data_IF_967686388143
#
_entry.id   IF_967686388143
#
_cell.length_a   1.000
_cell.length_b   1.000
_cell.length_c   1.000
_cell.angle_alpha   90.00
_cell.angle_beta   90.00
_cell.angle_gamma   90.00
#
_symmetry.space_group_name_H-M   'P 1'
#
loop_
_entity.id
_entity.type
_entity.pdbx_description
1 polymer ?
#
# COMPACT_ATOMS: atom_id res chain seq x y z
N UNK A 1 38.33 18.82 -76.73
CA UNK A 1 37.91 18.67 -75.78
C UNK A 1 37.88 18.50 -74.40
N UNK A 2 38.02 19.43 -73.34
CA UNK A 2 37.53 19.22 -72.09
C UNK A 2 36.51 19.76 -71.36
N UNK A 3 35.55 18.53 -71.13
CA UNK A 3 34.32 19.12 -70.59
C UNK A 3 34.74 19.05 -68.75
N UNK A 4 34.30 20.62 -68.41
CA UNK A 4 34.60 20.77 -66.70
C UNK A 4 33.22 20.60 -66.07
N UNK A 5 33.46 19.86 -65.28
CA UNK A 5 32.28 19.44 -64.10
C UNK A 5 32.20 20.33 -63.01
N UNK A 6 31.49 21.58 -63.21
CA UNK A 6 30.99 22.19 -61.87
C UNK A 6 30.53 21.46 -60.78
N UNK A 7 31.00 21.40 -59.56
CA UNK A 7 30.46 20.83 -58.60
C UNK A 7 29.45 21.92 -57.70
N UNK A 8 28.27 21.98 -57.42
CA UNK A 8 28.14 22.83 -56.81
C UNK A 8 27.75 22.37 -55.21
N UNK A 9 27.69 22.90 -54.35
CA UNK A 9 27.91 22.46 -52.72
C UNK A 9 26.32 22.23 -52.37
N UNK A 10 25.73 21.22 -51.82
CA UNK A 10 24.33 21.08 -51.46
C UNK A 10 25.28 21.78 -49.64
N UNK A 11 24.73 22.84 -49.24
CA UNK A 11 24.65 23.41 -48.01
C UNK A 11 23.14 22.84 -47.04
N UNK A 12 23.91 21.84 -46.15
CA UNK A 12 23.14 21.05 -45.40
C UNK A 12 22.59 21.77 -44.24
N UNK A 13 21.45 22.45 -43.80
CA UNK A 13 21.08 23.32 -42.86
C UNK A 13 20.87 22.08 -42.00
N UNK A 14 21.50 22.29 -40.64
CA UNK A 14 21.22 21.37 -40.06
C UNK A 14 20.52 22.28 -38.49
N UNK A 15 19.00 22.05 -38.55
CA UNK A 15 17.97 22.72 -37.55
C UNK A 15 18.21 21.88 -36.16
N UNK A 16 19.28 22.83 -35.42
CA UNK A 16 19.10 22.22 -33.97
C UNK A 16 17.75 22.99 -33.25
N UNK A 17 17.15 21.92 -33.00
CA UNK A 17 15.90 22.13 -32.73
C UNK A 17 16.47 22.10 -30.98
N UNK A 18 16.56 23.38 -30.35
CA UNK A 18 16.44 23.67 -28.91
C UNK A 18 15.11 22.84 -28.08
N UNK A 19 15.47 21.61 -27.73
CA UNK A 19 14.45 21.33 -26.37
C UNK A 19 14.66 22.76 -25.57
N UNK A 20 13.35 23.27 -25.21
CA UNK A 20 12.96 24.20 -24.61
C UNK A 20 12.48 23.16 -23.21
N UNK A 21 13.19 23.24 -22.21
CA UNK A 21 13.08 22.09 -21.16
C UNK A 21 11.53 22.47 -20.29
N UNK A 22 10.19 22.17 -20.67
CA UNK A 22 9.19 21.67 -20.13
C UNK A 22 9.45 22.35 -18.31
N UNK A 23 8.67 23.55 -18.37
CA UNK A 23 8.59 23.80 -16.50
C UNK A 23 8.34 22.62 -15.77
N UNK A 24 9.42 22.53 -14.54
CA UNK A 24 8.82 21.35 -14.08
C UNK A 24 7.78 21.37 -13.19
N UNK A 25 6.66 20.42 -13.38
CA UNK A 25 5.45 20.36 -13.00
C UNK A 25 5.61 20.77 -11.47
N UNK A 26 4.20 21.62 -10.84
CA UNK A 26 4.06 22.38 -9.61
C UNK A 26 2.92 22.10 -8.62
N UNK A 27 3.76 21.14 -7.70
CA UNK A 27 2.61 20.81 -6.62
C UNK A 27 1.73 21.77 -6.30
N UNK A 28 0.69 20.88 -6.53
CA UNK A 28 -0.61 22.04 -6.30
C UNK A 28 -1.38 22.69 -7.30
N UNK A 29 -0.93 23.07 -8.52
CA UNK A 29 -1.05 23.03 -10.07
C UNK A 29 -1.05 22.21 -10.76
N UNK A 30 0.15 21.38 -11.37
CA UNK A 30 -0.26 20.49 -12.07
C UNK A 30 -0.14 19.18 -11.53
N UNK A 31 0.62 18.99 -10.23
CA UNK A 31 0.32 18.07 -9.53
C UNK A 31 -0.77 18.07 -8.66
N UNK A 32 -1.26 16.82 -8.23
CA UNK A 32 -1.85 17.65 -6.78
C UNK A 32 -0.77 17.71 -5.51
N UNK A 33 -1.30 18.16 -4.09
CA UNK A 33 -0.52 18.39 -2.92
C UNK A 33 0.70 17.28 -2.78
N UNK A 34 0.12 15.88 -2.91
CA UNK A 34 0.98 14.51 -2.43
C UNK A 34 1.96 14.25 -4.30
N UNK A 35 1.96 14.73 -5.03
CA UNK A 35 2.32 14.65 -5.96
C UNK A 35 1.89 14.49 -7.46
N UNK A 36 0.61 13.43 -7.34
CA UNK A 36 -0.13 13.00 -8.30
C UNK A 36 -0.19 13.87 -9.45
N UNK A 37 -0.81 13.10 -10.70
CA UNK A 37 -1.05 14.14 -11.73
C UNK A 37 -2.37 14.68 -11.66
N UNK A 38 -2.93 16.19 -12.05
CA UNK A 38 -4.03 16.66 -11.53
C UNK A 38 -4.47 16.45 -12.73
N UNK A 39 -4.23 16.31 -13.69
CA UNK A 39 -5.21 16.63 -15.20
C UNK A 39 -5.71 15.00 -14.85
N UNK A 40 -6.56 15.04 -15.68
CA UNK A 40 -7.41 13.66 -16.14
C UNK A 40 -6.62 12.84 -17.58
N UNK A 41 -7.19 11.87 -17.77
CA UNK A 41 -6.59 11.44 -18.80
C UNK A 41 -7.64 11.23 -20.34
N UNK A 42 -6.77 11.17 -21.43
CA UNK A 42 -7.31 11.64 -22.68
C UNK A 42 -8.75 11.02 -23.16
N UNK A 43 -9.17 9.43 -22.33
CA UNK A 43 -10.13 9.37 -23.09
C UNK A 43 -11.47 9.32 -21.69
N UNK A 44 -10.97 10.39 -21.07
CA UNK A 44 -12.27 10.75 -20.05
C UNK A 44 -12.65 9.48 -19.05
N UNK A 45 -12.07 8.74 -18.90
CA UNK A 45 -12.30 7.39 -17.99
C UNK A 45 -11.13 7.93 -16.22
N UNK A 46 -10.47 8.52 -16.33
CA UNK A 46 -10.03 9.01 -15.12
C UNK A 46 -10.41 10.60 -14.98
N UNK A 47 -11.17 11.15 -14.51
CA UNK A 47 -10.80 12.35 -14.38
C UNK A 47 -10.17 13.56 -13.57
N UNK A 48 -10.00 14.82 -13.99
CA UNK A 48 -9.53 15.63 -13.19
C UNK A 48 -9.45 15.40 -11.55
N UNK A 49 -8.25 15.12 -10.93
CA UNK A 49 -8.51 15.14 -9.40
C UNK A 49 -9.20 16.82 -8.81
N UNK A 50 -9.71 16.79 -7.89
CA UNK A 50 -10.99 18.22 -7.16
C UNK A 50 -11.43 17.72 -5.77
N UNK A 51 -10.76 16.37 -5.24
CA UNK A 51 -10.62 16.29 -3.76
C UNK A 51 -10.80 17.47 -2.58
N UNK A 52 -10.17 18.13 -3.19
CA UNK A 52 -9.17 20.02 -2.54
C UNK A 52 -10.42 21.02 -2.85
N UNK A 53 -11.37 20.87 -3.51
CA UNK A 53 -12.37 22.08 -3.50
C UNK A 53 -13.42 22.01 -3.08
N UNK A 54 -13.61 20.47 -2.38
CA UNK A 54 -14.78 20.29 -1.42
C UNK A 54 -14.32 20.80 0.02
N UNK A 55 -15.73 20.54 0.44
CA UNK A 55 -15.59 20.70 1.87
C UNK A 55 -15.84 19.55 2.85
N UNK A 56 -15.61 19.04 3.69
CA UNK A 56 -15.71 17.76 4.29
C UNK A 56 -17.33 17.02 4.14
N UNK A 57 -18.16 17.78 4.27
CA UNK A 57 -19.47 17.47 4.29
C UNK A 57 -19.66 17.36 2.97
N UNK A 58 -19.31 18.07 1.79
CA UNK A 58 -19.57 17.84 0.63
C UNK A 58 -18.72 16.31 0.08
N UNK A 59 -17.36 16.69 0.82
CA UNK A 59 -16.54 14.53 0.27
C UNK A 59 -17.37 13.63 0.66
N UNK A 60 -17.78 13.80 1.94
CA UNK A 60 -19.17 12.72 2.53
C UNK A 60 -20.06 12.28 1.92
N UNK A 61 -20.78 13.37 1.27
CA UNK A 61 -22.03 13.28 0.55
C UNK A 61 -21.80 12.58 -0.82
N UNK A 62 -20.58 12.82 -0.98
CA UNK A 62 -19.91 12.29 -2.44
C UNK A 62 -19.56 10.86 -2.19
N UNK A 63 -18.99 10.31 -1.02
CA UNK A 63 -18.40 9.17 -0.97
C UNK A 63 -19.99 8.30 -0.32
N UNK A 64 -20.80 8.32 0.11
CA UNK A 64 -22.02 8.07 0.48
C UNK A 64 -23.02 7.93 -1.01
N UNK A 65 -23.03 8.74 -2.19
CA UNK A 65 -23.41 8.78 -3.34
C UNK A 65 -22.46 7.55 -4.32
N UNK A 66 -21.05 7.47 -3.97
CA UNK A 66 -20.10 6.48 -5.00
C UNK A 66 -20.41 5.06 -4.20
N UNK A 67 -20.81 4.84 -2.69
CA UNK A 67 -21.30 3.62 -2.37
C UNK A 67 -22.50 2.99 -2.81
N UNK A 68 -23.34 3.63 -3.60
CA UNK A 68 -25.01 3.19 -4.34
C UNK A 68 -25.06 2.90 -5.83
N UNK A 69 -23.65 3.32 -6.18
CA UNK A 69 -23.50 3.11 -7.45
C UNK A 69 -23.52 1.62 -7.94
N UNK A 70 -23.97 1.70 -9.52
CA UNK A 70 -23.80 0.25 -10.02
C UNK A 70 -22.11 0.17 -11.09
N UNK A 71 -22.01 -0.72 -11.23
CA UNK A 71 -21.05 -1.24 -12.01
C UNK A 71 -21.35 -0.96 -13.64
N UNK A 72 -20.37 0.11 -14.04
CA UNK A 72 -20.40 0.64 -15.39
C UNK A 72 -20.15 -1.41 -16.37
N UNK A 73 -19.68 -1.85 -16.17
CA UNK A 73 -19.72 -3.48 -16.43
C UNK A 73 -18.82 -4.43 -15.71
N UNK A 74 -18.83 -6.03 -16.13
CA UNK A 74 -18.35 -6.63 -15.15
C UNK A 74 -17.48 -7.56 -16.32
N UNK A 75 -16.24 -7.53 -15.76
CA UNK A 75 -15.35 -8.08 -16.25
C UNK A 75 -15.49 -9.99 -16.07
N UNK A 76 -15.48 -10.81 -17.00
CA UNK A 76 -15.46 -11.87 -17.15
C UNK A 76 -14.51 -12.81 -17.95
N UNK A 77 -14.35 -14.05 -17.59
CA UNK A 77 -13.15 -14.78 -18.57
C UNK A 77 -13.46 -14.62 -19.79
N UNK A 78 -15.15 -14.36 -20.44
CA UNK A 78 -15.10 -14.53 -21.75
C UNK A 78 -15.14 -13.48 -22.20
N UNK A 79 -15.19 -11.89 -21.44
CA UNK A 79 -14.46 -10.72 -22.23
C UNK A 79 -13.54 -10.13 -21.58
N UNK A 80 -12.47 -10.75 -20.72
CA UNK A 80 -11.25 -10.42 -20.32
C UNK A 80 -10.05 -10.28 -21.06
N UNK A 81 -10.17 -10.58 -22.71
CA UNK A 81 -9.02 -9.70 -23.47
C UNK A 81 -9.20 -8.26 -24.10
N UNK A 82 -10.65 -8.05 -23.99
CA UNK A 82 -10.66 -6.96 -23.80
C UNK A 82 -10.14 -5.62 -22.74
N UNK A 83 -9.88 -6.08 -21.83
CA UNK A 83 -9.13 -5.53 -20.55
C UNK A 83 -7.82 -5.86 -20.32
N UNK A 84 -7.29 -6.28 -20.97
CA UNK A 84 -6.34 -7.13 -20.41
C UNK A 84 -4.85 -6.24 -20.16
N UNK A 85 -5.02 -5.20 -20.75
CA UNK A 85 -4.02 -4.44 -20.55
C UNK A 85 -3.88 -3.39 -19.54
N UNK A 86 -5.18 -3.42 -18.73
CA UNK A 86 -5.54 -2.32 -17.72
C UNK A 86 -5.44 -3.45 -16.26
N UNK A 87 -5.41 -5.11 -16.79
CA UNK A 87 -5.32 -5.93 -15.28
C UNK A 87 -3.26 -6.39 -15.03
N UNK A 88 -3.52 -6.44 -14.08
CA UNK A 88 -2.20 -6.92 -13.27
C UNK A 88 -1.65 -8.66 -13.38
N UNK A 89 -0.99 -8.75 -13.49
CA UNK A 89 -0.78 -10.59 -14.33
C UNK A 89 -1.46 -11.26 -13.44
N UNK A 90 -1.48 -11.01 -11.58
CA UNK A 90 -2.13 -11.71 -10.72
C UNK A 90 -3.59 -12.12 -10.70
N UNK A 91 -4.02 -10.59 -11.15
CA UNK A 91 -5.19 -10.75 -12.12
C UNK A 91 -6.26 -11.80 -12.57
N UNK A 92 -4.92 -11.35 -13.89
CA UNK A 92 -5.48 -12.41 -15.13
C UNK A 92 -5.03 -13.40 -14.80
N UNK A 93 -3.84 -14.04 -14.04
CA UNK A 93 -4.11 -15.55 -13.57
C UNK A 93 -5.09 -16.60 -12.28
N UNK A 94 -5.90 -15.22 -11.94
CA UNK A 94 -7.32 -15.89 -10.89
C UNK A 94 -8.55 -15.63 -12.16
N UNK A 95 -8.74 -15.01 -13.49
CA UNK A 95 -9.54 -15.31 -14.77
C UNK A 95 -9.11 -17.14 -15.14
N UNK A 96 -7.67 -16.83 -14.82
CA UNK A 96 -7.16 -18.69 -15.70
C UNK A 96 -7.25 -19.30 -14.96
N UNK A 97 -7.49 -19.06 -13.29
CA UNK A 97 -7.88 -20.51 -12.30
C UNK A 97 -9.46 -20.45 -12.27
N UNK A 98 -9.91 -19.78 -12.08
CA UNK A 98 -11.25 -20.05 -11.54
C UNK A 98 -12.29 -18.90 -12.40
N UNK A 99 -11.98 -18.94 -13.73
CA UNK A 99 -13.56 -18.43 -14.79
C UNK A 99 -14.94 -18.27 -14.68
N UNK A 100 -15.54 -19.53 -13.92
CA UNK A 100 -16.59 -19.40 -14.01
C UNK A 100 -17.14 -18.37 -12.67
N UNK A 101 -16.36 -18.14 -11.42
CA UNK A 101 -16.57 -17.73 -10.32
C UNK A 101 -15.79 -16.47 -9.94
N UNK A 102 -14.46 -16.10 -10.55
CA UNK A 102 -14.22 -14.85 -10.52
C UNK A 102 -14.58 -13.79 -11.78
N UNK A 103 -14.67 -12.59 -11.22
CA UNK A 103 -15.07 -11.71 -12.13
C UNK A 103 -14.97 -10.01 -11.06
N UNK A 104 -14.73 -9.25 -12.04
CA UNK A 104 -14.37 -7.97 -11.79
C UNK A 104 -15.14 -6.82 -12.07
N UNK A 105 -16.36 -6.52 -11.10
CA UNK A 105 -16.93 -5.35 -11.25
C UNK A 105 -16.68 -3.80 -11.62
N UNK A 106 -16.50 -3.29 -12.40
CA UNK A 106 -15.72 -1.47 -12.84
C UNK A 106 -16.91 -0.70 -12.92
N UNK A 107 -16.44 0.22 -12.00
CA UNK A 107 -17.23 1.01 -11.82
C UNK A 107 -16.67 2.86 -12.37
N UNK A 108 -17.31 3.80 -11.95
CA UNK A 108 -16.73 5.13 -12.64
C UNK A 108 -15.68 5.83 -12.10
N UNK A 109 -14.49 6.06 -12.34
CA UNK A 109 -13.69 6.08 -11.59
C UNK A 109 -13.75 7.65 -10.49
N UNK A 110 -13.21 7.53 -9.20
CA UNK A 110 -13.55 8.99 -8.31
C UNK A 110 -12.38 9.28 -7.60
N UNK A 111 -11.19 9.95 -7.97
CA UNK A 111 -10.29 10.26 -7.17
C UNK A 111 -10.74 11.52 -5.29
N UNK A 112 -11.27 10.41 -5.23
CA UNK A 112 -11.58 10.68 -3.41
C UNK A 112 -10.41 11.52 -2.53
N UNK A 113 -9.65 10.14 -3.03
CA UNK A 113 -8.37 10.05 -2.25
C UNK A 113 -8.16 11.93 -1.60
N UNK A 114 -7.92 11.99 -0.62
CA UNK A 114 -7.21 13.58 0.40
C UNK A 114 -6.79 13.03 1.44
N UNK A 115 -5.48 13.98 2.29
CA UNK A 115 -5.29 14.15 3.35
C UNK A 115 -5.10 15.18 4.21
N UNK A 116 -4.98 15.21 5.50
CA UNK A 116 -5.11 16.64 6.24
C UNK A 116 -4.83 18.12 5.87
N UNK A 117 -5.15 18.96 5.46
CA UNK A 117 -4.27 20.28 4.65
C UNK A 117 -2.94 20.69 5.55
N UNK A 118 -3.26 20.62 6.52
CA UNK A 118 -1.58 20.75 7.16
C UNK A 118 -0.30 19.61 6.82
N UNK A 119 -0.93 18.59 6.49
CA UNK A 119 0.33 17.95 5.78
C UNK A 119 0.74 18.57 4.50
N UNK A 120 0.30 19.14 4.09
CA UNK A 120 0.70 19.91 2.14
C UNK A 120 1.84 20.80 2.62
N UNK A 121 2.09 21.62 3.59
CA UNK A 121 2.78 22.47 3.70
C UNK A 121 4.19 21.42 3.92
N UNK A 122 4.19 20.45 4.80
CA UNK A 122 5.71 19.52 5.00
C UNK A 122 5.53 18.93 3.57
N UNK A 123 5.01 18.15 3.30
CA UNK A 123 5.12 17.64 1.96
C UNK A 123 5.73 18.90 0.85
N UNK A 124 5.59 20.08 0.68
CA UNK A 124 6.51 20.90 0.30
C UNK A 124 7.94 21.06 0.42
N UNK A 125 8.06 21.37 1.71
CA UNK A 125 9.30 21.25 2.61
C UNK A 125 10.25 20.09 1.95
N UNK A 126 9.40 19.06 1.99
CA UNK A 126 10.34 17.77 1.59
C UNK A 126 10.89 17.63 -0.28
N UNK A 127 10.28 18.23 -0.69
CA UNK A 127 11.59 18.50 -1.78
C UNK A 127 12.35 19.09 -2.11
N UNK A 128 12.77 19.86 -0.75
CA UNK A 128 14.39 20.03 -0.49
C UNK A 128 14.93 19.33 0.52
N UNK A 129 14.08 18.96 1.72
CA UNK A 129 14.84 18.22 2.85
C UNK A 129 14.59 16.82 3.09
N UNK A 130 13.32 16.11 2.18
CA UNK A 130 13.71 14.72 2.15
C UNK A 130 14.86 14.43 1.67
N UNK A 131 15.55 12.68 2.34
CA UNK A 131 16.89 12.16 1.71
C UNK A 131 16.86 10.94 2.19
N UNK A 132 17.28 10.02 1.20
CA UNK A 132 17.54 8.92 1.82
C UNK A 132 19.21 8.50 1.37
N UNK A 133 19.37 7.24 1.96
CA UNK A 133 20.93 6.92 2.04
C UNK A 133 21.22 6.62 0.93
N UNK A 134 22.98 6.83 0.06
CA UNK A 134 23.00 6.45 -1.49
C UNK A 134 22.93 5.25 -1.92
N UNK A 135 22.62 4.24 -1.06
CA UNK A 135 21.80 2.94 -1.20
C UNK A 135 20.22 2.91 -1.24
N UNK A 136 19.68 3.96 -1.16
CA UNK A 136 18.41 3.73 -1.36
C UNK A 136 17.56 3.23 0.28
N UNK A 137 18.28 2.47 1.09
CA UNK A 137 18.10 1.36 1.97
C UNK A 137 17.46 2.23 3.37
N UNK A 138 17.63 3.60 3.76
CA UNK A 138 17.25 4.36 4.75
C UNK A 138 16.61 5.71 4.12
N UNK A 139 15.42 6.21 5.16
CA UNK A 139 14.87 7.41 5.32
C UNK A 139 15.86 8.06 6.37
N UNK A 140 16.74 8.77 5.79
CA UNK A 140 17.37 9.61 7.00
C UNK A 140 16.89 10.94 6.96
N UNK A 141 16.12 11.76 6.22
CA UNK A 141 15.20 12.87 6.51
C UNK A 141 13.93 12.96 5.66
N UNK A 142 12.90 13.72 6.83
CA UNK A 142 11.49 13.65 6.24
C UNK A 142 10.86 14.29 7.05
N UNK A 143 9.77 15.74 6.68
CA UNK A 143 8.76 16.04 7.30
C UNK A 143 7.55 15.30 7.25
N UNK A 144 6.54 15.31 8.27
CA UNK A 144 5.23 14.62 8.22
C UNK A 144 4.68 14.46 6.52
N UNK A 145 4.44 13.36 6.03
CA UNK A 145 3.47 13.38 5.10
C UNK A 145 4.77 12.90 3.73
N UNK A 146 4.44 13.14 2.26
CA UNK A 146 4.69 12.58 1.12
C UNK A 146 6.31 12.75 1.21
N UNK A 147 7.48 11.91 1.27
CA UNK A 147 8.88 12.17 1.27
C UNK A 147 9.25 12.90 0.14
N UNK A 148 9.19 11.76 -1.02
CA UNK A 148 9.13 12.20 -2.56
C UNK A 148 8.02 12.39 -3.59
N UNK A 149 7.33 13.35 -3.72
CA UNK A 149 6.49 13.80 -4.43
C UNK A 149 6.45 13.73 -5.91
N UNK A 150 7.54 13.77 -5.98
CA UNK A 150 8.30 13.67 -7.57
C UNK A 150 9.30 12.78 -7.79
N UNK A 151 8.77 11.37 -7.37
CA UNK A 151 9.94 10.48 -7.14
C UNK A 151 10.80 10.00 -8.10
N UNK A 152 12.06 10.04 -8.10
CA UNK A 152 13.13 9.59 -9.32
C UNK A 152 13.47 8.27 -9.62
N UNK A 153 12.81 7.33 -8.06
CA UNK A 153 14.21 5.88 -8.10
C UNK A 153 12.45 5.31 -7.57
N UNK A 154 12.86 4.20 -7.81
CA UNK A 154 12.04 2.77 -7.32
C UNK A 154 11.84 3.16 -5.37
N UNK A 155 12.81 2.96 -4.86
CA UNK A 155 12.91 3.25 -3.43
C UNK A 155 12.55 4.62 -3.03
N UNK A 156 11.76 5.85 -3.89
CA UNK A 156 11.22 7.04 -3.38
C UNK A 156 9.91 6.42 -3.56
N UNK A 157 9.11 5.63 -4.24
CA UNK A 157 7.98 5.14 -4.50
C UNK A 157 7.97 4.27 -3.72
N UNK A 158 8.48 3.39 -3.25
CA UNK A 158 8.22 2.25 -1.88
C UNK A 158 8.20 3.74 -0.47
N UNK A 159 9.13 4.15 -0.33
CA UNK A 159 9.28 4.63 1.07
C UNK A 159 7.56 5.74 1.31
N UNK A 160 7.72 6.45 -0.04
CA UNK A 160 6.04 7.02 -0.08
C UNK A 160 5.38 5.94 0.70
N UNK A 161 5.03 4.94 0.20
CA UNK A 161 4.33 4.05 0.36
C UNK A 161 4.45 3.74 1.84
N UNK A 162 5.46 3.51 2.79
CA UNK A 162 6.01 3.51 4.00
C UNK A 162 5.04 4.20 5.07
N UNK A 163 5.66 5.29 4.04
CA UNK A 163 5.08 6.95 5.31
C UNK A 163 4.22 7.47 4.71
N UNK A 164 3.46 6.85 3.83
CA UNK A 164 1.88 7.92 3.40
C UNK A 164 1.03 8.40 4.68
N UNK A 165 0.24 8.66 4.45
CA UNK A 165 -0.55 9.29 5.42
C UNK A 165 -1.42 7.74 5.94
N UNK A 166 -1.49 7.31 7.47
CA UNK A 166 -2.52 6.71 8.12
C UNK A 166 -3.03 7.07 9.15
N UNK A 167 -3.02 8.33 9.42
CA UNK A 167 -3.13 8.75 11.16
C UNK A 167 -1.79 9.04 11.67
N UNK A 168 -1.87 9.42 12.80
CA UNK A 168 -1.23 9.66 14.43
C UNK A 168 -1.13 8.81 14.53
N UNK A 169 -1.91 8.15 15.18
CA UNK A 169 -1.77 6.88 16.17
C UNK A 169 -3.49 6.38 16.26
N UNK A 170 -3.76 5.25 15.69
CA UNK A 170 -4.49 4.16 15.59
C UNK A 170 -4.75 2.86 16.46
N UNK A 171 -6.08 2.68 16.91
CA UNK A 171 -6.13 1.64 17.10
C UNK A 171 -7.62 0.67 16.45
N UNK A 172 -7.09 -0.42 15.96
CA UNK A 172 -7.83 -1.33 14.78
C UNK A 172 -8.08 -2.45 15.21
N UNK A 173 -9.61 -2.53 15.40
CA UNK A 173 -9.79 -4.41 15.63
C UNK A 173 -10.39 -4.69 14.43
N UNK A 174 -9.52 -5.62 14.33
CA UNK A 174 -9.23 -6.46 13.15
C UNK A 174 -9.78 -8.16 13.17
N UNK A 175 -10.51 -8.94 11.80
CA UNK A 175 -10.45 -10.43 11.80
C UNK A 175 -9.14 -10.39 10.74
N UNK A 176 -8.61 -11.93 10.97
CA UNK A 176 -7.55 -12.21 10.29
C UNK A 176 -8.06 -13.51 10.10
N UNK A 177 -7.92 -14.14 9.04
CA UNK A 177 -9.14 -15.62 8.34
C UNK A 177 -8.07 -16.14 7.25
N UNK A 178 -7.60 -17.49 7.38
CA UNK A 178 -7.00 -18.00 6.37
C UNK A 178 -8.22 -18.80 6.08
N UNK A 179 -8.79 -18.58 4.51
CA UNK A 179 -9.75 -19.15 4.19
C UNK A 179 -9.22 -20.20 2.80
N UNK A 180 -9.54 -21.48 3.23
CA UNK A 180 -9.08 -22.70 2.61
C UNK A 180 -10.18 -23.53 1.24
N UNK A 181 -9.78 -23.96 0.37
CA UNK A 181 -10.48 -23.73 -0.97
C UNK A 181 -11.91 -24.60 -0.74
N UNK A 182 -11.88 -25.57 0.46
CA UNK A 182 -13.56 -26.08 0.92
C UNK A 182 -13.77 -25.24 2.00
N UNK A 183 -14.15 -24.37 1.72
CA UNK A 183 -14.14 -23.06 2.71
C UNK A 183 -14.19 -23.65 4.45
N UNK A 184 -13.34 -24.62 4.72
CA UNK A 184 -12.78 -24.25 6.06
C UNK A 184 -12.08 -22.72 6.00
N UNK A 185 -12.19 -22.06 7.42
CA UNK A 185 -12.11 -20.44 7.57
C UNK A 185 -11.51 -20.45 9.33
N UNK A 186 -10.11 -20.66 9.35
CA UNK A 186 -9.10 -19.92 11.01
C UNK A 186 -9.32 -18.99 10.84
N UNK A 187 -9.85 -17.97 11.62
CA UNK A 187 -9.70 -16.78 12.14
C UNK A 187 -9.38 -16.31 13.13
N UNK A 188 -8.45 -15.13 13.77
CA UNK A 188 -7.93 -14.54 14.68
C UNK A 188 -8.38 -13.16 14.83
N UNK A 189 -8.99 -12.84 16.10
CA UNK A 189 -9.52 -11.37 16.62
C UNK A 189 -8.34 -10.69 16.89
N UNK A 190 -8.13 -9.48 16.38
CA UNK A 190 -6.82 -9.00 17.26
C UNK A 190 -7.26 -7.06 17.01
N UNK A 191 -6.41 -6.83 18.03
CA UNK A 191 -6.73 -4.95 18.24
C UNK A 191 -5.41 -5.23 17.88
N UNK A 192 -5.08 -4.15 17.37
CA UNK A 192 -3.74 -3.45 16.41
C UNK A 192 -3.71 -2.11 16.73
N UNK A 193 -2.80 -1.65 17.74
CA UNK A 193 -2.07 -0.37 17.82
C UNK A 193 -1.16 0.62 16.82
N UNK A 194 -0.91 1.13 15.91
CA UNK A 194 0.23 2.05 15.86
C UNK A 194 0.43 3.43 15.93
N UNK A 195 1.48 3.59 15.97
CA UNK A 195 1.66 4.87 15.81
C UNK A 195 2.74 5.39 15.42
N UNK A 196 2.67 6.04 14.42
CA UNK A 196 3.79 6.94 13.39
C UNK A 196 4.10 8.01 13.70
N UNK A 197 5.36 8.18 14.80
CA UNK A 197 6.05 9.26 14.90
C UNK A 197 6.68 10.26 13.95
N UNK A 198 6.32 10.31 12.96
CA UNK A 198 6.58 10.92 11.68
C UNK A 198 5.69 11.60 11.47
N UNK A 199 4.57 11.43 12.20
CA UNK A 199 3.49 12.24 12.26
C UNK A 199 3.55 13.39 13.27
N UNK A 200 3.92 13.27 14.45
CA UNK A 200 4.04 13.79 15.50
C UNK A 200 4.20 15.30 14.98
N UNK A 201 3.59 16.36 15.13
CA UNK A 201 3.52 17.67 14.41
C UNK A 201 4.25 18.77 15.38
N UNK A 202 4.65 18.48 16.57
CA UNK A 202 5.89 19.10 17.70
C UNK A 202 7.25 18.53 17.02
N UNK A 203 7.70 18.00 16.36
CA UNK A 203 8.78 18.08 15.39
C UNK A 203 9.50 19.17 15.07
N UNK A 204 10.67 19.71 15.30
CA UNK A 204 11.18 20.87 14.68
C UNK A 204 12.65 20.58 13.47
N UNK A 205 12.44 19.46 12.83
CA UNK A 205 13.61 18.94 12.33
C UNK A 205 13.22 17.73 11.45
N UNK A 206 13.36 17.83 10.18
CA UNK A 206 13.29 16.42 8.96
C UNK A 206 14.02 15.31 9.71
N UNK A 207 15.34 15.12 10.73
CA UNK A 207 15.97 14.53 10.96
C UNK A 207 15.28 12.98 11.48
N UNK A 208 15.76 11.83 10.99
CA UNK A 208 15.20 10.74 11.74
C UNK A 208 16.04 9.57 12.68
N UNK A 209 16.32 10.38 13.29
CA UNK A 209 17.11 9.76 14.08
C UNK A 209 16.88 8.54 14.89
N UNK A 210 15.99 8.56 15.56
CA UNK A 210 14.73 7.28 16.36
C UNK A 210 13.86 6.46 16.03
N UNK A 211 13.30 5.81 16.80
CA UNK A 211 12.14 4.67 16.30
C UNK A 211 11.08 5.27 15.72
N UNK A 212 10.30 5.65 14.26
CA UNK A 212 9.72 6.74 14.10
C UNK A 212 8.47 5.38 13.97
N UNK A 213 8.12 4.19 14.31
CA UNK A 213 7.17 3.51 14.58
C UNK A 213 7.00 2.26 15.48
N UNK A 214 5.62 2.38 15.93
CA UNK A 214 5.17 1.37 16.93
C UNK A 214 4.26 0.68 16.69
N UNK A 215 4.24 -0.32 17.08
CA UNK A 215 3.03 -1.79 16.55
C UNK A 215 3.00 -2.66 17.57
N UNK A 216 2.06 -2.80 18.07
CA UNK A 216 1.11 -3.26 19.19
C UNK A 216 0.21 -4.30 18.78
N UNK A 217 0.21 -5.86 18.56
CA UNK A 217 -1.00 -6.31 18.33
C UNK A 217 -1.14 -7.18 19.84
N UNK A 218 -2.93 -7.07 20.23
CA UNK A 218 -3.36 -7.69 21.27
C UNK A 218 -4.20 -8.83 20.50
N UNK A 219 -4.09 -10.30 21.04
CA UNK A 219 -5.33 -11.05 20.34
C UNK A 219 -6.44 -11.34 21.37
N UNK A 220 -8.08 -10.70 21.04
CA UNK A 220 -8.85 -11.48 21.61
C UNK A 220 -9.79 -12.53 21.32
N UNK A 221 -9.18 -13.19 20.48
CA UNK A 221 -9.83 -14.75 19.68
C UNK A 221 -8.73 -15.58 19.18
N UNK A 222 -9.11 -16.89 18.91
CA UNK A 222 -9.86 -17.40 19.58
C UNK A 222 -9.42 -18.16 21.17
N UNK A 223 -10.38 -18.19 21.90
CA UNK A 223 -10.25 -18.75 23.33
C UNK A 223 -8.38 -19.33 23.81
N UNK A 224 -8.17 -20.15 22.85
CA UNK A 224 -6.90 -20.66 22.65
C UNK A 224 -5.41 -19.81 22.14
N UNK A 225 -5.93 -18.60 21.99
CA UNK A 225 -5.04 -17.84 21.67
C UNK A 225 -4.86 -16.10 22.50
N UNK A 226 -6.27 -15.88 23.06
CA UNK A 226 -6.48 -14.70 23.28
C UNK A 226 -5.15 -14.49 24.48
N UNK A 227 -5.12 -13.22 24.82
CA UNK A 227 -4.20 -12.84 25.92
C UNK A 227 -2.76 -12.44 25.06
N UNK A 228 -2.68 -13.28 24.26
CA UNK A 228 -1.19 -13.33 23.44
C UNK A 228 -1.19 -11.52 22.60
N UNK A 229 0.28 -11.56 22.41
CA UNK A 229 0.50 -10.21 21.94
C UNK A 229 1.72 -9.92 21.67
N UNK A 230 2.02 -8.90 20.48
CA UNK A 230 3.20 -8.84 20.11
C UNK A 230 3.52 -7.14 20.03
N UNK A 231 4.39 -6.82 20.21
CA UNK A 231 5.04 -5.23 20.42
C UNK A 231 6.32 -5.36 19.17
N UNK A 232 6.02 -4.37 18.53
CA UNK A 232 7.07 -3.84 17.44
C UNK A 232 7.60 -2.41 17.79
N UNK A 233 8.99 -1.96 17.75
CA UNK A 233 9.69 -0.94 17.30
C UNK A 233 10.48 -1.25 16.40
N UNK A 234 9.97 -0.26 15.46
CA UNK A 234 10.87 -0.07 13.86
C UNK A 234 10.90 1.10 13.90
N UNK A 235 11.93 1.14 12.98
CA UNK A 235 12.57 2.71 12.53
C UNK A 235 12.74 2.58 10.80
N UNK A 236 12.67 3.82 10.30
CA UNK A 236 13.07 4.24 9.03
C UNK A 236 14.31 4.36 8.21
N UNK A 237 15.22 4.20 9.51
CA UNK A 237 16.46 3.43 9.25
C UNK A 237 16.86 2.47 9.62
N UNK A 238 16.52 1.21 8.92
CA UNK A 238 16.27 -0.14 9.61
C UNK A 238 17.53 -0.90 9.06
N UNK A 239 18.80 -0.20 8.31
CA UNK A 239 20.09 -1.11 8.19
C UNK A 239 20.95 -0.35 9.70
N UNK A 240 20.63 0.90 10.28
CA UNK A 240 20.99 0.96 11.52
C UNK A 240 20.80 1.27 12.65
N UNK A 241 19.29 1.07 12.90
CA UNK A 241 18.12 0.79 13.56
C UNK A 241 17.48 -0.35 13.30
N UNK A 242 17.87 -1.71 13.63
CA UNK A 242 16.92 -2.82 13.21
C UNK A 242 15.69 -2.99 13.90
N UNK A 243 14.80 -3.46 13.69
CA UNK A 243 13.15 -3.57 14.01
C UNK A 243 13.78 -4.34 15.43
N UNK A 244 12.97 -4.21 16.05
CA UNK A 244 12.87 -4.90 17.28
C UNK A 244 11.43 -5.29 17.89
N UNK A 245 11.53 -6.66 18.32
CA UNK A 245 10.16 -6.99 19.07
C UNK A 245 10.44 -7.76 20.17
N UNK A 246 8.80 -7.77 20.55
CA UNK A 246 8.89 -8.41 22.09
C UNK A 246 7.48 -9.72 21.85
N UNK A 247 7.33 -10.67 22.29
CA UNK A 247 5.99 -11.59 22.59
C UNK A 247 5.72 -11.43 23.84
N UNK A 248 4.38 -11.08 24.50
CA UNK A 248 3.74 -11.44 25.43
C UNK A 248 3.57 -12.91 25.49
N UNK A 249 4.03 -13.40 26.12
CA UNK A 249 3.24 -14.99 26.39
C UNK A 249 2.41 -14.74 27.87
N UNK A 250 1.00 -14.89 28.24
CA UNK A 250 0.08 -15.45 28.64
C UNK A 250 0.22 -15.97 29.69
N UNK A 251 0.41 -17.20 29.39
CA UNK A 251 0.85 -18.54 30.67
C UNK A 251 1.86 -17.55 31.80
N UNK A 252 3.47 -16.97 31.34
CA UNK A 252 4.47 -16.54 31.64
C UNK A 252 3.84 -15.03 32.63
N UNK A 253 2.84 -14.55 31.96
CA UNK A 253 2.61 -12.89 32.52
C UNK A 253 4.29 -12.12 31.69
N UNK A 254 4.65 -12.28 30.43
CA UNK A 254 6.13 -11.55 30.71
C UNK A 254 6.07 -11.36 29.12
N UNK A 255 6.99 -9.99 28.88
CA UNK A 255 7.25 -9.58 27.66
C UNK A 255 8.57 -10.32 27.77
N UNK A 256 8.73 -11.11 26.58
CA UNK A 256 10.41 -11.49 26.23
C UNK A 256 10.80 -10.41 24.50
N UNK A 257 11.67 -10.62 24.55
CA UNK A 257 12.50 -10.10 23.22
C UNK A 257 12.29 -11.15 22.39
N UNK A 258 11.65 -10.75 20.89
CA UNK A 258 11.83 -11.95 20.20
C UNK A 258 12.99 -11.95 19.48
N UNK A 259 13.82 -12.99 18.93
CA UNK A 259 14.90 -12.62 18.30
C UNK A 259 14.49 -12.11 16.91
N UNK A 260 15.77 -11.49 16.37
CA UNK A 260 15.24 -11.09 15.07
C UNK A 260 14.92 -11.93 13.70
N UNK A 261 13.81 -11.80 13.06
CA UNK A 261 12.67 -12.44 12.58
C UNK A 261 13.11 -12.41 11.45
N UNK A 262 13.62 -13.16 10.01
CA UNK A 262 14.02 -13.02 8.60
C UNK A 262 13.14 -12.33 8.09
N UNK A 263 12.88 -11.76 7.38
CA UNK A 263 11.90 -10.31 6.61
C UNK A 263 10.88 -11.40 5.83
N UNK A 264 11.41 -13.21 5.46
CA UNK A 264 10.49 -14.15 5.09
C UNK A 264 10.44 -15.17 5.98
N UNK A 265 10.35 -14.82 7.19
CA UNK A 265 9.44 -15.65 8.22
C UNK A 265 8.18 -15.50 8.49
N UNK A 266 7.61 -16.46 8.51
CA UNK A 266 5.83 -16.88 8.44
C UNK A 266 5.90 -15.77 9.45
N UNK A 267 4.80 -14.82 9.41
CA UNK A 267 3.74 -14.31 10.47
C UNK A 267 2.55 -15.39 10.94
N UNK A 268 2.90 -14.71 12.16
CA UNK A 268 1.85 -15.38 13.03
C UNK A 268 0.10 -15.53 12.86
N UNK A 269 -0.21 -17.00 12.44
CA UNK A 269 -1.50 -17.17 12.10
C UNK A 269 -2.14 -16.71 10.46
N UNK A 270 -1.05 -16.77 9.65
CA UNK A 270 -1.26 -16.29 7.91
C UNK A 270 -1.12 -17.99 7.59
N UNK A 271 -0.63 -18.75 8.41
CA UNK A 271 -0.64 -20.19 7.63
C UNK A 271 0.85 -20.16 6.46
N UNK A 272 1.32 -19.58 6.82
CA UNK A 272 2.34 -19.52 5.97
C UNK A 272 2.15 -18.48 4.50
N UNK A 273 0.71 -17.74 4.25
CA UNK A 273 0.26 -17.03 3.42
C UNK A 273 0.74 -15.54 3.05
N UNK A 274 1.04 -15.19 4.51
CA UNK A 274 2.48 -13.73 4.70
C UNK A 274 3.78 -13.96 5.64
N UNK A 275 4.89 -13.22 5.01
CA UNK A 275 5.71 -13.48 5.98
C UNK A 275 5.67 -11.41 6.36
N UNK A 276 7.22 -11.82 7.15
CA UNK A 276 7.22 -10.45 8.26
C UNK A 276 7.13 -8.93 7.26
N UNK A 277 7.75 -9.30 5.60
CA UNK A 277 7.80 -7.63 5.14
C UNK A 277 6.89 -7.45 4.39
N UNK A 278 5.79 -8.02 5.07
CA UNK A 278 4.15 -7.65 4.14
C UNK A 278 3.57 -7.37 5.05
N UNK A 279 3.78 -6.69 6.30
CA UNK A 279 3.21 -5.82 7.05
C UNK A 279 2.60 -4.75 6.10
N UNK A 280 1.29 -4.33 6.44
CA UNK A 280 1.13 -2.99 5.38
C UNK A 280 1.19 -3.28 3.71
N UNK A 281 1.08 -4.60 3.30
CA UNK A 281 1.48 -5.07 2.04
C UNK A 281 3.00 -5.43 1.94
N UNK A 282 3.55 -4.03 2.35
CA UNK A 282 5.11 -4.14 2.24
C UNK A 282 5.59 -2.69 3.39
N UNK A 283 6.27 -3.59 4.15
CA UNK A 283 7.10 -2.75 5.50
C UNK A 283 8.10 -3.40 5.60
N UNK A 284 9.10 -4.09 4.97
CA UNK A 284 10.25 -4.15 5.06
C UNK A 284 11.57 -3.29 4.75
N UNK A 285 13.02 -3.53 5.17
CA UNK A 285 13.92 -3.16 4.65
C UNK A 285 14.43 -3.34 2.85
N UNK A 286 14.35 -2.52 2.37
CA UNK A 286 15.19 -2.26 1.00
C UNK A 286 16.03 -2.88 0.57
N UNK A 287 16.74 -3.30 1.37
CA UNK A 287 18.30 -3.84 1.28
C UNK A 287 18.39 -5.45 0.56
N UNK A 288 17.81 -6.12 0.36
CA UNK A 288 17.59 -7.40 -0.37
C UNK A 288 17.13 -7.53 -1.66
N UNK A 289 16.73 -6.20 -2.33
CA UNK A 289 16.15 -6.21 -3.46
C UNK A 289 17.00 -5.19 -4.20
N UNK A 290 17.08 -5.85 -5.95
CA UNK A 290 17.53 -4.87 -7.03
C UNK A 290 15.95 -4.11 -7.29
N UNK A 291 16.23 -2.41 -6.87
CA UNK A 291 14.68 -2.20 -7.26
C UNK A 291 14.87 -1.21 -8.76
N UNK A 292 13.89 -1.12 -9.04
CA UNK A 292 13.45 -0.63 -10.70
C UNK A 292 12.58 -0.08 -10.31
N UNK A 293 12.59 0.95 -11.11
CA UNK A 293 11.02 2.17 -11.38
C UNK A 293 10.60 2.09 -13.02
N UNK A 294 9.84 0.77 -13.42
CA UNK A 294 9.34 0.78 -14.61
C UNK A 294 8.62 1.53 -15.25
N UNK A 295 7.61 3.16 -14.21
CA UNK A 295 7.00 3.87 -14.17
C UNK A 295 5.37 4.02 -14.06
N UNK A 296 4.74 4.97 -14.54
CA UNK A 296 3.39 4.83 -14.92
C UNK A 296 2.52 3.87 -15.53
N UNK A 297 1.51 3.58 -15.04
CA UNK A 297 0.31 2.72 -16.46
C UNK A 297 -1.18 3.01 -15.70
N UNK A 298 -1.96 3.34 -16.35
CA UNK A 298 -3.37 2.85 -16.23
C UNK A 298 -4.04 1.79 -15.50
N UNK A 299 -4.30 1.57 -14.68
CA UNK A 299 -4.82 0.11 -14.63
C UNK A 299 -6.17 0.26 -13.44
N UNK A 300 -6.43 -1.00 -13.96
CA UNK A 300 -7.88 -0.90 -13.08
C UNK A 300 -7.67 -1.75 -11.56
N UNK A 301 -7.39 -1.11 -10.31
CA UNK A 301 -7.28 -1.13 -8.89
C UNK A 301 -8.51 -1.18 -8.06
N UNK A 302 -8.44 -1.92 -6.98
CA UNK A 302 -9.55 -2.02 -6.17
C UNK A 302 -9.38 -0.64 -5.59
N UNK A 303 -10.67 0.38 -5.52
CA UNK A 303 -10.62 1.51 -4.99
C UNK A 303 -12.02 2.30 -4.37
N UNK A 304 -12.05 3.05 -3.28
CA UNK A 304 -13.40 2.98 -3.32
C UNK A 304 -14.74 1.94 -2.82
N UNK A 305 -13.83 1.12 -1.44
CA UNK A 305 -14.55 0.31 -1.70
C UNK A 305 -14.90 0.20 0.29
N UNK A 306 -15.63 1.35 0.27
CA UNK A 306 -16.46 1.57 1.34
C UNK A 306 -17.58 0.68 1.60
N UNK A 307 -17.80 -0.11 1.13
CA UNK A 307 -19.14 -1.26 1.28
C UNK A 307 -18.28 -2.24 2.26
N UNK A 308 -16.99 -2.53 1.86
CA UNK A 308 -16.33 -3.67 2.89
C UNK A 308 -15.42 -2.89 3.63
N UNK A 309 -15.57 -1.82 4.43
CA UNK A 309 -15.37 -1.13 5.82
C UNK A 309 -16.48 -1.53 6.67
N UNK A 310 -17.64 -1.87 6.45
CA UNK A 310 -18.54 -2.16 7.30
C UNK A 310 -19.10 -4.34 7.10
N UNK A 311 -18.19 -4.43 6.48
CA UNK A 311 -18.68 -6.20 6.36
C UNK A 311 -17.45 -6.81 6.78
N UNK A 312 -17.84 -7.78 7.31
CA UNK A 312 -16.71 -8.58 8.42
C UNK A 312 -16.20 -9.82 7.50
N UNK A 313 -15.02 -9.68 7.68
CA UNK A 313 -14.74 -11.19 6.62
C UNK A 313 -14.77 -12.11 6.98
N UNK A 314 -15.68 -12.56 7.93
CA UNK A 314 -16.89 -13.96 8.39
C UNK A 314 -17.91 -13.60 8.11
N UNK A 315 -18.28 -13.01 7.32
CA UNK A 315 -19.72 -12.86 6.17
C UNK A 315 -19.68 -14.11 5.16
N UNK A 316 -19.97 -15.06 5.52
CA UNK A 316 -20.61 -16.29 4.48
C UNK A 316 -20.81 -16.25 3.04
N UNK A 317 -21.17 -14.19 3.11
CA UNK A 317 -22.09 -14.47 1.58
C UNK A 317 -20.60 -13.91 0.90
N UNK A 318 -19.61 -13.10 2.15
CA UNK A 318 -18.27 -12.31 1.56
C UNK A 318 -17.31 -13.67 1.05
N UNK A 319 -17.18 -14.93 1.37
CA UNK A 319 -16.32 -15.73 1.09
C UNK A 319 -17.00 -16.85 0.18
N UNK A 320 -15.95 -16.86 -0.84
CA UNK A 320 -15.75 -17.88 -1.44
C UNK A 320 -14.90 -18.73 -2.00
N UNK A 321 -14.55 -19.81 -2.71
CA UNK A 321 -13.95 -21.08 -2.82
C UNK A 321 -12.49 -19.67 -3.33
N UNK A 322 -11.21 -20.04 -3.39
CA UNK A 322 -10.40 -19.17 -3.55
C UNK A 322 -10.26 -17.73 -3.73
N UNK A 323 -11.45 -17.11 -3.43
CA UNK A 323 -11.54 -15.37 -4.19
C UNK A 323 -12.56 -14.62 -2.67
N UNK A 324 -12.45 -14.13 -2.36
CA UNK A 324 -13.76 -13.21 -1.94
C UNK A 324 -14.69 -12.83 -3.30
N UNK A 325 -15.75 -12.62 -2.48
CA UNK A 325 -16.68 -12.62 -3.41
C UNK A 325 -16.92 -11.42 -4.44
N UNK A 326 -16.94 -11.31 -5.50
CA UNK A 326 -16.94 -10.06 -6.55
C UNK A 326 -17.99 -8.87 -6.16
N UNK A 327 -18.94 -9.48 -5.92
CA UNK A 327 -20.03 -8.31 -5.30
C UNK A 327 -19.65 -7.40 -4.53
N UNK A 328 -18.56 -7.95 -3.49
CA UNK A 328 -18.57 -6.98 -2.43
C UNK A 328 -16.97 -6.18 -3.29
N UNK A 329 -16.15 -6.42 -4.01
CA UNK A 329 -15.44 -5.92 -4.81
C UNK A 329 -15.98 -4.40 -5.78
N UNK A 330 -14.70 -3.22 -5.38
CA UNK A 330 -15.40 -2.42 -6.55
C UNK A 330 -13.85 -1.92 -6.85
N UNK A 331 -13.63 -2.04 -8.69
CA UNK A 331 -12.70 -1.64 -9.02
C UNK A 331 -12.88 -0.59 -9.74
N UNK A 332 -11.98 0.77 -9.70
CA UNK A 332 -11.59 1.84 -11.12
C UNK A 332 -10.44 1.63 -11.16
N UNK A 333 -10.67 2.70 -12.54
CA UNK A 333 -9.25 2.74 -13.40
C UNK A 333 -8.57 3.73 -13.22
N UNK A 334 -7.55 4.02 -12.55
CA UNK A 334 -6.41 4.95 -11.71
C UNK A 334 -5.09 4.75 -12.42
N UNK A 335 -4.07 5.56 -12.35
CA UNK A 335 -2.39 5.70 -12.43
C UNK A 335 -2.07 5.02 -11.25
N UNK A 336 -1.19 3.95 -11.67
CA UNK A 336 -0.06 3.46 -10.67
C UNK A 336 1.18 3.74 -11.05
N UNK A 337 2.40 3.81 -10.28
CA UNK A 337 3.52 3.19 -10.12
C UNK A 337 3.68 2.56 -10.26
N UNK A 338 4.77 1.62 -11.14
CA UNK A 338 5.00 0.23 -11.17
C UNK A 338 6.15 0.10 -10.83
N UNK A 339 6.43 -0.79 -9.64
CA UNK A 339 8.08 -0.91 -9.00
C UNK A 339 8.35 -2.49 -8.88
N UNK A 340 9.19 -2.69 -9.56
CA UNK A 340 9.92 -4.35 -9.81
C UNK A 340 10.93 -4.02 -9.07
N UNK A 341 10.70 -5.24 -7.59
CA UNK A 341 12.33 -5.77 -6.61
C UNK A 341 12.06 -7.16 -7.13
N UNK A 342 13.59 -7.13 -7.29
CA UNK A 342 14.53 -8.76 -8.03
C UNK A 342 15.62 -8.80 -6.71
N UNK A 343 15.01 -9.94 -6.49
CA UNK A 343 16.51 -10.62 -4.86
C UNK A 343 17.68 -10.54 -5.44
N UNK A 344 18.30 -10.14 -4.88
CA UNK A 344 19.89 -9.75 -5.12
C UNK A 344 20.52 -11.34 -4.57
N UNK A 345 21.40 -11.61 -5.87
CA UNK A 345 21.88 -12.61 -5.72
C UNK A 345 22.66 -12.98 -4.06
N UNK A 346 23.16 -12.67 -3.53
CA UNK A 346 23.70 -12.42 -2.30
C UNK A 346 22.83 -12.72 -0.80
N UNK A 347 21.74 -12.01 -1.27
CA UNK A 347 20.56 -12.20 -0.06
C UNK A 347 19.65 -13.05 -0.45
N UNK A 348 19.08 -13.19 1.05
CA UNK A 348 17.97 -15.04 0.97
C UNK A 348 16.26 -14.41 1.17
N UNK A 349 15.41 -14.62 0.18
CA UNK A 349 14.42 -14.52 0.62
C UNK A 349 13.10 -15.58 -0.34
N UNK A 350 12.13 -15.87 0.26
CA UNK A 350 11.52 -16.96 -0.31
C UNK A 350 10.73 -16.18 -1.78
N UNK A 351 11.00 -14.92 -1.75
CA UNK A 351 10.27 -14.79 -3.10
C UNK A 351 11.58 -13.68 -4.23
N UNK A 352 11.50 -14.56 -5.31
CA UNK A 352 12.65 -13.70 -6.10
C UNK A 352 12.27 -12.52 -6.48
N UNK A 353 11.20 -12.54 -6.79
CA UNK A 353 10.52 -11.04 -7.70
C UNK A 353 9.36 -10.63 -7.21
N UNK A 354 9.26 -9.09 -7.15
CA UNK A 354 7.73 -9.02 -7.04
C UNK A 354 7.48 -7.86 -7.55
N UNK A 355 6.24 -7.48 -8.10
CA UNK A 355 5.73 -6.21 -9.30
C UNK A 355 4.91 -5.61 -7.76
N UNK A 356 5.18 -4.01 -7.69
CA UNK A 356 4.35 -3.68 -6.87
C UNK A 356 4.04 -2.37 -7.58
N UNK A 357 2.61 -1.82 -7.50
CA UNK A 357 1.66 -0.97 -8.23
C UNK A 357 1.35 -0.49 -6.83
N UNK A 358 1.48 0.97 -7.04
CA UNK A 358 1.03 1.91 -6.52
C UNK A 358 0.69 3.25 -6.62
N UNK A 359 -0.86 3.14 -5.72
CA UNK A 359 -1.57 4.43 -6.58
C UNK A 359 -1.01 5.96 -6.58
N UNK A 360 -0.94 6.27 -7.29
CA UNK A 360 -1.05 7.66 -7.38
C UNK A 360 -1.40 9.21 -6.33
N UNK A 361 -2.38 8.71 -6.23
CA UNK A 361 -3.40 9.66 -5.42
C UNK A 361 -3.49 8.94 -3.39
N UNK A 362 -2.86 8.11 -3.34
CA UNK A 362 -2.60 7.70 -2.15
C UNK A 362 -1.28 6.74 -1.47
N UNK A 363 -0.72 6.68 -2.65
CA UNK A 363 0.77 6.34 -2.67
C UNK A 363 0.45 4.86 -1.80
N UNK A 364 -0.72 4.30 -1.54
CA UNK A 364 -0.83 3.24 -1.37
C UNK A 364 -0.43 2.12 -2.42
N UNK A 365 0.57 0.94 -2.01
CA UNK A 365 0.48 -0.41 -2.69
C UNK A 365 -1.00 -1.07 -2.92
N UNK A 366 -1.70 -1.30 -4.09
CA UNK A 366 -3.00 -1.66 -4.22
C UNK A 366 -3.14 -3.04 -4.39
N UNK A 367 -1.58 -3.51 -5.51
CA UNK A 367 -1.67 -4.80 -5.91
C UNK A 367 -0.13 -5.57 -5.73
N UNK A 368 0.19 -6.05 -6.03
CA UNK A 368 1.13 -7.02 -5.92
C UNK A 368 1.92 -8.35 -6.21
N UNK A 369 1.97 -8.59 -7.50
CA UNK A 369 2.23 -9.87 -7.91
C UNK A 369 3.84 -10.51 -7.48
N UNK A 370 3.53 -11.51 -7.06
CA UNK A 370 4.60 -12.37 -6.16
C UNK A 370 5.56 -13.34 -6.76
N UNK A 371 6.64 -13.98 -7.09
CA UNK A 371 6.99 -14.91 -7.75
C UNK A 371 8.27 -16.18 -7.25
N UNK A 372 7.92 -16.86 -7.59
CA UNK A 372 8.85 -17.82 -6.51
C UNK A 372 10.43 -18.20 -6.85
N UNK A 373 11.10 -19.37 -6.59
CA UNK A 373 12.15 -18.95 -7.00
C UNK A 373 12.46 -19.40 -8.69
N UNK A 374 11.48 -19.79 -9.25
CA UNK A 374 11.61 -19.91 -11.03
C UNK A 374 11.16 -18.75 -11.57
N UNK A 375 10.47 -18.12 -11.13
CA UNK A 375 10.39 -16.72 -11.30
C UNK A 375 8.47 -17.35 -12.13
N UNK A 376 8.14 -18.40 -11.51
CA UNK A 376 6.17 -18.50 -11.96
C UNK A 376 5.64 -17.79 -11.02
N UNK A 377 5.01 -16.94 -11.18
CA UNK A 377 3.62 -16.79 -10.58
C UNK A 377 3.05 -16.73 -9.37
N UNK A 378 3.58 -16.69 -8.47
CA UNK A 378 3.34 -17.61 -6.94
C UNK A 378 2.07 -17.83 -6.48
N UNK A 379 1.78 -16.08 -6.00
CA UNK A 379 1.30 -15.22 -5.46
C UNK A 379 0.41 -13.99 -5.31
N UNK A 380 -0.08 -13.42 -4.86
CA UNK A 380 -0.97 -12.65 -5.57
C UNK A 380 -1.86 -11.59 -4.31
N UNK A 381 -1.33 -9.99 -3.85
CA UNK A 381 -1.87 -9.34 -3.22
C UNK A 381 -2.46 -8.35 -3.54
N UNK A 382 -4.28 -8.12 -3.22
CA UNK A 382 -4.81 -6.96 -3.12
C UNK A 382 -5.35 -6.38 -1.99
N UNK A 383 -4.85 -5.15 -2.00
CA UNK A 383 -5.95 -3.69 -1.17
C UNK A 383 -7.18 -3.54 -1.35
N UNK A 384 -7.98 -3.60 -0.66
CA UNK A 384 -9.31 -2.64 -0.95
C UNK A 384 -9.35 -1.57 -0.11
N UNK A 385 -9.06 -0.56 -0.53
CA UNK A 385 -9.59 0.79 0.39
C UNK A 385 -10.44 1.66 0.35
N UNK A 386 -11.00 2.16 1.57
CA UNK A 386 -11.83 3.19 1.93
C UNK A 386 -11.80 4.44 2.31
N UNK A 387 -12.40 5.66 2.17
CA UNK A 387 -12.09 6.74 2.63
C UNK A 387 -12.61 6.76 4.28
N UNK A 388 -11.44 7.14 5.61
CA UNK A 388 -11.89 7.26 6.45
C UNK A 388 -12.19 8.98 7.07
N UNK A 389 -13.01 8.92 7.59
CA UNK A 389 -13.41 9.91 7.75
C UNK A 389 -12.91 11.08 8.86
N UNK A 390 -12.31 9.92 9.84
CA UNK A 390 -12.25 10.27 11.29
C UNK A 390 -10.86 10.01 11.08
N UNK A 391 -9.85 9.93 9.99
CA UNK A 391 -8.69 10.31 10.02
C UNK A 391 -8.06 10.97 8.60
N UNK A 392 -9.10 11.86 8.03
CA UNK A 392 -9.73 12.33 7.00
C UNK A 392 -8.47 11.66 5.69
N UNK A 393 -8.33 10.67 5.04
CA UNK A 393 -7.97 10.08 4.16
C UNK A 393 -7.91 8.35 3.59
N UNK A 394 -7.55 7.89 2.53
CA UNK A 394 -7.59 6.57 2.71
C UNK A 394 -6.84 5.40 3.11
N UNK A 395 -7.66 4.52 3.70
CA UNK A 395 -6.82 3.21 4.37
C UNK A 395 -7.68 1.78 3.95
N UNK A 396 -6.22 0.93 4.34
CA UNK A 396 -7.15 -0.14 3.67
C UNK A 396 -8.25 -0.96 4.80
N UNK A 397 -9.70 -0.90 4.30
CA UNK A 397 -10.94 -1.98 4.66
C UNK A 397 -10.51 -3.40 4.73
N UNK A 398 -9.77 -3.84 3.18
CA UNK A 398 -9.32 -4.97 3.58
C UNK A 398 -8.40 -5.47 2.81
N UNK A 399 -7.41 -6.45 3.07
CA UNK A 399 -5.99 -6.78 2.23
C UNK A 399 -6.26 -8.11 2.38
N UNK A 400 -6.49 -9.08 1.01
CA UNK A 400 -6.21 -10.34 0.23
C UNK A 400 -5.30 -10.86 -0.13
N UNK A 401 -4.65 -11.45 0.46
CA UNK A 401 -3.32 -12.43 0.04
C UNK A 401 -3.18 -14.06 -0.49
N UNK A 402 -3.56 -14.13 -2.36
CA UNK A 402 -4.28 -15.42 -2.20
C UNK A 402 -2.63 -15.97 -2.93
N UNK A 403 -2.70 -17.43 -2.53
CA UNK A 403 -2.04 -18.66 -3.03
C UNK A 403 -2.08 -19.31 -4.37
N UNK A 404 -1.18 -18.59 -5.46
CA UNK A 404 -1.73 -18.97 -6.63
C UNK A 404 -1.88 -20.87 -6.87
N UNK A 405 -1.55 -21.13 -6.01
CA UNK A 405 -1.13 -22.88 -6.24
C UNK A 405 -1.84 -23.71 -5.59
N UNK A 406 -1.94 -23.23 -4.12
CA UNK A 406 -2.62 -24.27 -3.42
C UNK A 406 -3.66 -23.81 -3.56
N UNK A 407 -4.52 -22.53 -3.55
CA UNK A 407 -5.75 -22.31 -3.54
C UNK A 407 -6.43 -21.40 -2.30
N UNK A 408 -5.49 -21.13 -1.55
CA UNK A 408 -5.89 -21.09 0.05
C UNK A 408 -5.75 -19.52 -0.06
N UNK A 409 -6.41 -18.37 0.59
CA UNK A 409 -6.26 -17.59 0.69
C UNK A 409 -6.11 -16.68 2.23
N UNK A 410 -5.87 -15.61 2.74
CA UNK A 410 -5.67 -14.64 3.35
C UNK A 410 -6.53 -13.58 3.86
N UNK A 411 -7.27 -13.32 4.58
CA UNK A 411 -7.67 -12.21 4.61
C UNK A 411 -7.15 -11.27 6.15
N UNK A 412 -7.07 -9.88 5.80
CA UNK A 412 -6.86 -9.25 6.76
C UNK A 412 -8.20 -7.94 6.87
N UNK A 413 -9.07 -7.97 7.56
CA UNK A 413 -10.05 -6.68 7.29
C UNK A 413 -10.38 -6.25 8.69
N UNK A 414 -10.90 -4.93 8.57
CA UNK A 414 -11.53 -4.23 9.42
C UNK A 414 -13.10 -4.89 10.37
N UNK A 415 -13.03 -5.19 11.84
CA UNK A 415 -14.28 -5.61 12.58
C UNK A 415 -15.49 -4.63 12.49
N UNK A 416 -15.36 -3.37 11.38
CA UNK A 416 -16.00 -2.08 11.35
C UNK A 416 -16.32 -1.43 12.17
N UNK A 417 -17.03 -2.17 13.62
CA UNK A 417 -16.72 -1.31 15.05
C UNK A 417 -15.27 -1.12 15.69
N UNK A 418 -15.07 -0.28 16.55
CA UNK A 418 -13.69 -0.65 17.47
C UNK A 418 -12.63 0.23 17.17
N UNK A 419 -12.47 0.30 15.68
CA UNK A 419 -11.78 0.89 15.45
C UNK A 419 -11.74 2.61 15.43
N UNK A 420 -10.65 2.71 15.90
CA UNK A 420 -10.15 4.48 16.75
C UNK A 420 -9.37 4.94 15.94
N UNK A 421 -9.57 6.04 15.57
CA UNK A 421 -8.15 7.22 14.88
C UNK A 421 -8.15 8.22 16.15
N UNK A 422 -6.87 8.31 16.65
CA UNK A 422 -6.48 9.69 17.30
C UNK A 422 -5.40 10.69 16.27
N UNK A 423 -6.22 11.93 16.96
CA UNK A 423 -4.61 13.05 16.62
C UNK A 423 -3.95 13.54 17.34
N UNK A 424 -3.87 13.08 18.25
CA UNK A 424 -2.57 13.47 19.49
C UNK A 424 -1.81 12.07 19.63
N UNK A 425 -0.77 11.91 19.49
CA UNK A 425 0.15 10.96 20.20
C UNK A 425 -0.21 10.21 21.72
N UNK A 426 0.34 9.24 21.17
CA UNK A 426 -0.22 8.49 22.42
C UNK A 426 0.60 9.15 23.65
N UNK A 427 0.38 8.40 25.35
CA UNK A 427 1.49 8.95 26.42
C UNK A 427 2.86 9.01 26.25
N UNK A 428 3.47 8.91 26.40
CA UNK A 428 5.43 8.68 26.86
C UNK A 428 4.93 7.90 27.51
N UNK A 429 5.90 6.68 27.24
CA UNK A 429 6.36 5.19 27.39
C UNK A 429 4.83 4.54 27.05
N UNK A 430 4.40 4.44 26.12
CA UNK A 430 2.31 3.51 25.84
C UNK A 430 3.11 2.47 25.68
N UNK A 431 4.19 2.59 24.37
CA UNK A 431 4.41 1.44 23.83
C UNK A 431 6.01 0.78 24.38
N UNK A 432 5.74 0.62 25.74
CA UNK A 432 7.19 0.58 26.49
C UNK A 432 7.05 -1.18 26.67
N UNK A 433 7.80 -1.87 26.78
CA UNK A 433 7.98 -3.46 27.47
C UNK A 433 6.56 -3.80 28.65
N UNK A 434 7.17 -2.73 29.36
CA UNK A 434 6.55 -2.85 30.58
C UNK A 434 4.57 -1.81 30.49
N UNK A 435 5.01 -1.39 30.57
CA UNK A 435 3.49 -0.50 29.72
C UNK A 435 2.71 -1.76 28.94
N UNK A 436 2.98 -2.40 28.12
CA UNK A 436 2.16 -3.37 27.44
C UNK A 436 2.09 -4.77 28.74
N UNK A 437 3.35 -4.90 29.24
CA UNK A 437 2.65 -6.21 30.39
C UNK A 437 2.14 -5.70 31.42
N UNK A 438 2.20 -4.14 31.71
CA UNK A 438 0.76 -3.64 32.80
C UNK A 438 -1.01 -4.20 32.24
N UNK A 439 -1.06 -3.45 30.91
CA UNK A 439 -2.46 -3.61 29.66
C UNK A 439 -2.92 -4.55 30.03
N UNK A 440 -1.66 -5.61 29.33
CA UNK A 440 -1.80 -7.19 29.13
C UNK A 440 -1.93 -7.99 30.86
N UNK A 441 -2.01 -7.48 31.77
CA UNK A 441 -2.45 -8.05 33.22
C UNK A 441 -3.96 -7.47 33.42
N UNK A 442 -4.63 -6.83 32.79
CA UNK A 442 -5.71 -6.32 33.36
C UNK A 442 -7.30 -7.10 32.26
#
# INVERSE_FOLDING_TARGET
>A
MKVSLIRTPLLVLCTVLCSVPLPAATLGQELTPVGAQRAGNADGSIPRWSADQLSDEAHLQWMQRITREEPLYIITADNLQRYRQWLAPGLLKMFELHPESFSIPVYPTHRTARQPQWTHDYIRRNLEDARISESGDELLAAWPGIPFPKPQTAQEVIWNHQTRWKGVFISLHLFESTVYPNLLVDSLETIIETYAQLYDRSRQSPQLDSRNIYYFSHILGPARLAGGGLLIHDSLQPIRQPRQSWIYITGERRMRRSPATGYDSPLFNSEGLRVADEIDIFNGPLDRYDWELVGKREMLIPYNNQKMRYNRCDDPQALLPYHISPHAMRFEKHRVWVVEARLKQDKRHIYKRRTFYVDEDTWSIVLVDIYDKNDDLWRFTMRFSAYYEEMPGMFSSLDAYHDLQDGAYFLQCSAGEGTEFFTEPPPDGYFTPASIRKRMKR
#
